data_IF_457263302891
#
_entry.id   IF_457263302891
#
_cell.length_a   1.000
_cell.length_b   1.000
_cell.length_c   1.000
_cell.angle_alpha   90.00
_cell.angle_beta   90.00
_cell.angle_gamma   90.00
#
_symmetry.space_group_name_H-M   'P 1'
#
loop_
_entity.id
_entity.type
_entity.pdbx_description
1 polymer ?
#
# COMPACT_ATOMS: atom_id res chain seq x y z
N UNK A 1 8.67 21.63 -16.02
CA UNK A 1 7.43 21.67 -15.41
C UNK A 1 6.88 21.00 -14.27
N UNK A 2 7.05 21.68 -13.12
CA UNK A 2 6.87 21.01 -11.75
C UNK A 2 5.16 20.39 -11.46
N UNK A 3 5.60 18.94 -12.19
CA UNK A 3 4.73 17.75 -12.03
C UNK A 3 3.57 18.17 -11.04
N UNK A 4 2.36 18.99 -10.98
CA UNK A 4 1.32 19.22 -9.92
C UNK A 4 1.39 18.29 -8.22
N UNK A 5 2.36 17.96 -8.02
CA UNK A 5 2.08 16.97 -6.33
C UNK A 5 0.70 16.92 -6.01
N UNK A 6 -0.25 16.51 -6.76
CA UNK A 6 -1.22 15.96 -6.18
C UNK A 6 -1.04 15.55 -4.88
N UNK A 7 -1.82 16.14 -3.91
CA UNK A 7 -1.98 15.59 -2.34
C UNK A 7 -1.81 14.30 -2.06
N UNK A 8 -1.43 13.62 -1.04
CA UNK A 8 -1.58 12.56 -1.03
C UNK A 8 -3.60 12.14 -0.48
N UNK A 9 -4.24 11.10 -0.55
CA UNK A 9 -5.44 11.07 -0.06
C UNK A 9 -5.49 9.55 1.29
N UNK A 10 -5.74 10.69 2.07
CA UNK A 10 -5.37 9.91 3.52
C UNK A 10 -7.23 8.55 3.58
N UNK A 11 -6.32 7.20 3.63
CA UNK A 11 -7.47 6.50 3.97
C UNK A 11 -7.66 5.35 4.93
N UNK A 12 -8.81 5.72 5.80
CA UNK A 12 -8.97 4.83 6.66
C UNK A 12 -9.54 3.38 6.50
N UNK A 13 -8.51 2.17 6.87
CA UNK A 13 -8.78 0.91 6.61
C UNK A 13 -9.55 -0.07 8.36
N UNK A 14 -10.20 -0.82 7.94
CA UNK A 14 -10.20 -2.03 8.91
C UNK A 14 -9.60 -3.34 8.36
N UNK A 15 -8.33 -4.26 9.03
CA UNK A 15 -7.76 -5.13 8.98
C UNK A 15 -7.58 -6.15 9.94
N UNK A 16 -8.16 -7.02 10.20
CA UNK A 16 -7.60 -7.91 10.96
C UNK A 16 -6.50 -7.87 12.17
N UNK A 17 -6.50 -7.91 13.45
CA UNK A 17 -5.12 -8.12 14.17
C UNK A 17 -4.00 -8.56 13.64
N UNK A 18 -4.18 -10.20 12.93
CA UNK A 18 -3.09 -11.01 12.40
C UNK A 18 -2.44 -9.82 11.96
N UNK A 19 -3.21 -9.74 10.53
CA UNK A 19 -3.16 -8.84 9.56
C UNK A 19 -1.80 -7.24 9.81
N UNK A 20 -2.85 -6.83 10.39
CA UNK A 20 -1.71 -5.66 11.10
C UNK A 20 -0.69 -6.08 12.13
N UNK A 21 0.06 -7.26 12.73
CA UNK A 21 1.02 -7.56 13.35
C UNK A 21 1.89 -8.34 12.25
N UNK A 22 1.44 -8.89 10.98
CA UNK A 22 2.41 -9.32 10.08
C UNK A 22 2.77 -8.38 9.22
N UNK A 23 2.02 -6.93 9.16
CA UNK A 23 2.44 -5.88 8.07
C UNK A 23 3.27 -4.93 8.77
N UNK A 24 3.40 -5.13 10.26
CA UNK A 24 4.38 -4.17 11.15
C UNK A 24 5.49 -5.06 11.31
N UNK A 25 5.62 -6.51 11.61
CA UNK A 25 6.82 -6.97 11.66
C UNK A 25 7.76 -6.97 9.99
N UNK A 26 6.47 -7.25 8.98
CA UNK A 26 7.49 -6.85 7.69
C UNK A 26 7.91 -5.51 6.88
N UNK A 27 7.14 -4.28 7.72
CA UNK A 27 7.55 -2.91 7.68
C UNK A 27 8.85 -2.68 8.55
N UNK A 28 9.12 -3.56 9.69
CA UNK A 28 10.46 -3.29 10.38
C UNK A 28 11.45 -4.12 9.80
N UNK A 29 11.40 -5.28 9.48
CA UNK A 29 12.43 -5.83 8.93
C UNK A 29 12.89 -5.74 7.26
N UNK A 30 12.44 -4.45 6.08
CA UNK A 30 12.30 -3.75 5.51
C UNK A 30 12.95 -2.10 5.34
N UNK A 31 12.20 -2.10 6.78
CA UNK A 31 13.09 -0.26 6.67
C UNK A 31 12.06 0.48 6.31
N UNK A 32 10.45 0.17 6.13
CA UNK A 32 10.12 1.05 5.28
C UNK A 32 8.48 1.28 6.32
N UNK A 33 7.85 2.21 6.13
CA UNK A 33 6.44 2.32 6.72
C UNK A 33 5.33 1.75 6.45
N UNK A 34 4.48 1.25 7.21
CA UNK A 34 3.62 0.41 6.56
C UNK A 34 2.61 0.93 5.94
N UNK A 35 2.65 2.55 5.79
CA UNK A 35 1.52 3.51 4.65
C UNK A 35 2.53 2.66 3.29
N UNK A 36 3.90 2.96 3.04
CA UNK A 36 4.56 2.44 2.11
C UNK A 36 3.69 0.99 1.48
N UNK A 37 3.94 0.36 2.44
CA UNK A 37 3.77 -1.38 2.08
C UNK A 37 2.59 -1.27 2.00
N UNK A 38 1.28 -0.90 2.32
CA UNK A 38 -0.06 -0.56 1.97
C UNK A 38 -0.37 0.22 0.66
N UNK A 39 0.37 1.13 0.51
CA UNK A 39 0.45 1.48 -1.14
C UNK A 39 0.74 0.64 -2.00
N UNK A 40 2.13 -0.15 -1.73
CA UNK A 40 2.31 -1.38 -3.05
C UNK A 40 1.50 -2.36 -3.02
N UNK A 41 0.88 -2.48 -1.42
CA UNK A 41 -0.38 -3.81 -1.82
C UNK A 41 -1.05 -3.55 -2.73
N UNK A 42 -2.06 -1.99 -2.53
CA UNK A 42 -2.79 -1.36 -3.44
C UNK A 42 -2.64 -1.30 -5.00
N UNK A 43 -1.27 -0.60 -5.03
CA UNK A 43 -0.83 -0.96 -6.79
C UNK A 43 -0.64 -2.47 -7.31
N UNK A 44 -0.53 -2.91 -6.21
CA UNK A 44 -0.23 -4.93 -7.16
C UNK A 44 -1.34 -5.30 -7.65
N UNK A 45 -2.06 -5.15 -6.38
CA UNK A 45 -3.72 -5.20 -7.02
C UNK A 45 -4.45 -4.93 -8.00
N UNK A 46 -3.87 -3.25 -7.74
CA UNK A 46 -4.73 -2.89 -9.49
C UNK A 46 -4.30 -3.14 -10.62
N UNK A 47 -2.93 -3.76 -10.40
CA UNK A 47 -2.04 -3.93 -11.92
C UNK A 47 -2.27 -5.42 -12.33
N UNK A 48 -2.63 -6.39 -11.47
CA UNK A 48 -2.87 -7.84 -11.45
C UNK A 48 -4.45 -7.90 -11.81
N UNK A 49 -5.06 -6.77 -11.76
CA UNK A 49 -6.57 -6.97 -12.06
C UNK A 49 -6.71 -5.86 -13.83
N UNK A 50 -5.93 -4.99 -14.02
CA UNK A 50 -5.56 -4.68 -15.44
C UNK A 50 -5.26 -5.41 -16.31
N UNK A 51 -4.03 -6.28 -16.26
CA UNK A 51 -3.41 -7.36 -16.73
C UNK A 51 -4.30 -8.68 -17.23
N UNK A 52 -5.40 -9.07 -15.87
CA UNK A 52 -6.35 -10.62 -16.13
C UNK A 52 -7.37 -9.68 -17.17
N UNK A 53 -7.44 -8.57 -17.74
CA UNK A 53 -8.96 -8.32 -18.48
C UNK A 53 -7.94 -8.15 -20.26
N UNK A 54 -6.73 -8.64 -20.25
CA UNK A 54 -6.16 -8.57 -21.57
C UNK A 54 -6.01 -10.06 -22.12
#
# INVERSE_FOLDING_TARGET
>A
MKQNRQKPIDVRVRVSVDLHELLKAHSEKEERSMNYLVNKAIEFYLKQHESAKA
#
